data_IF_929988704427
#
_entry.id   IF_929988704427
#
_cell.length_a   1.000
_cell.length_b   1.000
_cell.length_c   1.000
_cell.angle_alpha   90.00
_cell.angle_beta   90.00
_cell.angle_gamma   90.00
#
_symmetry.space_group_name_H-M   'P 1'
#
loop_
_entity.id
_entity.type
_entity.pdbx_description
1 polymer ?
#
# COMPACT_ATOMS: atom_id res chain seq x y z
N UNK A 1 -2.54 11.43 -30.28
CA UNK A 1 -1.36 11.35 -30.46
C UNK A 1 -0.79 9.51 -29.80
N UNK A 2 -0.56 8.70 -30.17
CA UNK A 2 -0.57 7.27 -29.82
C UNK A 2 0.87 7.75 -29.80
N UNK A 3 1.40 7.32 -28.24
CA UNK A 3 2.59 7.68 -27.59
C UNK A 3 2.69 6.02 -27.63
N UNK A 4 3.69 5.69 -28.67
CA UNK A 4 4.43 4.44 -28.91
C UNK A 4 4.67 4.15 -27.89
N UNK A 5 4.21 2.97 -26.81
CA UNK A 5 5.09 2.47 -26.09
C UNK A 5 5.94 1.59 -26.41
N UNK A 6 7.08 1.92 -25.34
CA UNK A 6 8.07 1.69 -25.88
C UNK A 6 9.27 0.10 -25.34
N UNK A 7 9.05 -1.14 -26.22
CA UNK A 7 8.82 -2.29 -25.88
C UNK A 7 9.70 -2.73 -24.95
N UNK A 8 10.71 -2.06 -25.16
CA UNK A 8 11.49 -2.61 -23.92
C UNK A 8 11.37 -2.03 -22.00
N UNK A 9 10.67 -1.17 -22.12
CA UNK A 9 9.27 -0.84 -20.85
C UNK A 9 8.35 -1.56 -20.64
N UNK A 10 7.68 -2.24 -21.89
CA UNK A 10 6.82 -2.98 -21.46
C UNK A 10 7.44 -4.38 -21.19
N UNK A 11 8.48 -5.07 -21.50
CA UNK A 11 8.79 -6.03 -21.17
C UNK A 11 9.68 -6.85 -20.01
N UNK A 12 10.33 -5.15 -19.34
CA UNK A 12 10.32 -5.03 -17.81
C UNK A 12 9.41 -5.00 -17.11
N UNK A 13 8.03 -4.44 -17.61
CA UNK A 13 7.05 -4.29 -16.65
C UNK A 13 6.35 -5.75 -15.99
N UNK A 14 6.72 -6.67 -17.50
CA UNK A 14 5.70 -7.83 -17.62
C UNK A 14 6.78 -9.00 -16.90
N UNK A 15 7.31 -8.53 -16.92
CA UNK A 15 8.72 -9.50 -15.83
C UNK A 15 8.31 -9.30 -14.73
N UNK A 16 8.34 -8.11 -13.85
CA UNK A 16 8.50 -7.31 -12.84
C UNK A 16 7.01 -8.02 -12.39
N UNK A 17 6.02 -7.85 -13.21
CA UNK A 17 4.25 -8.22 -13.18
C UNK A 17 4.32 -9.75 -12.83
N UNK A 18 5.19 -10.42 -13.47
CA UNK A 18 5.15 -11.81 -13.26
C UNK A 18 5.97 -12.34 -12.17
N UNK A 19 6.98 -11.95 -11.30
CA UNK A 19 7.61 -11.65 -10.19
C UNK A 19 6.52 -12.19 -9.40
N UNK A 20 5.72 -10.28 -9.17
CA UNK A 20 5.16 -10.31 -7.92
C UNK A 20 3.68 -11.72 -8.08
N UNK A 21 3.15 -11.73 -9.41
CA UNK A 21 2.58 -13.18 -9.15
C UNK A 21 3.10 -14.33 -8.42
N UNK A 22 4.07 -14.64 -9.30
CA UNK A 22 4.93 -15.56 -8.73
C UNK A 22 4.68 -16.03 -6.47
N UNK A 23 5.36 -14.39 -6.46
CA UNK A 23 5.68 -14.69 -5.30
C UNK A 23 4.60 -14.61 -3.79
N UNK A 24 3.65 -13.72 -4.75
CA UNK A 24 2.38 -14.41 -4.13
C UNK A 24 1.51 -15.18 -4.47
N UNK A 25 1.58 -15.76 -5.06
CA UNK A 25 1.17 -17.67 -5.35
C UNK A 25 2.09 -18.49 -4.55
N UNK A 26 3.51 -18.28 -4.14
CA UNK A 26 3.71 -18.59 -3.42
C UNK A 26 3.69 -18.26 -1.71
N UNK A 27 3.39 -17.62 -1.40
CA UNK A 27 2.47 -16.94 -0.09
C UNK A 27 4.40 -16.28 0.11
N UNK A 28 5.16 -15.71 -0.80
CA UNK A 28 6.87 -15.47 -0.10
C UNK A 28 6.54 -14.84 0.89
N UNK A 29 5.69 -13.42 0.96
CA UNK A 29 5.59 -12.71 2.09
C UNK A 29 5.55 -13.34 3.70
N UNK A 30 4.27 -13.79 3.38
CA UNK A 30 3.50 -14.55 4.64
C UNK A 30 4.52 -15.58 4.89
N UNK A 31 5.16 -16.43 4.11
CA UNK A 31 6.50 -17.60 4.93
C UNK A 31 7.58 -17.04 5.87
N UNK A 32 7.75 -16.06 5.19
CA UNK A 32 8.77 -15.43 6.64
C UNK A 32 8.33 -15.31 8.05
N UNK A 33 7.03 -14.86 8.25
CA UNK A 33 5.95 -15.00 9.73
C UNK A 33 5.63 -16.37 9.66
N UNK A 34 6.52 -17.51 9.81
CA UNK A 34 5.77 -18.77 10.10
C UNK A 34 5.12 -19.36 11.02
N UNK A 35 5.23 -18.65 11.90
CA UNK A 35 4.74 -18.75 13.03
C UNK A 35 2.91 -18.42 12.76
N UNK A 36 2.41 -17.21 12.75
CA UNK A 36 1.70 -16.97 11.99
C UNK A 36 0.71 -16.94 11.20
N UNK A 37 1.89 -18.11 9.76
CA UNK A 37 1.49 -18.68 8.90
C UNK A 37 0.81 -19.87 9.20
N UNK A 38 1.19 -20.46 10.43
CA UNK A 38 1.00 -22.21 10.83
C UNK A 38 -0.57 -21.35 11.71
N UNK A 39 -0.80 -20.56 12.55
CA UNK A 39 -2.01 -20.33 13.17
C UNK A 39 -3.11 -20.01 11.93
N UNK A 40 -2.88 -19.14 10.80
CA UNK A 40 -3.94 -18.81 9.88
C UNK A 40 -3.74 -20.78 9.37
N UNK A 41 -3.72 -20.74 9.17
CA UNK A 41 -3.85 -22.70 8.32
C UNK A 41 -4.66 -23.10 8.96
N UNK A 42 -3.75 -23.16 10.77
CA UNK A 42 -5.12 -23.45 11.39
C UNK A 42 -6.16 -23.58 12.00
N UNK A 43 -6.66 -22.04 11.59
CA UNK A 43 -8.00 -21.26 11.90
C UNK A 43 -8.48 -21.99 10.49
N UNK A 44 -8.44 -21.77 9.67
CA UNK A 44 -8.54 -22.19 8.16
C UNK A 44 -9.52 -23.77 7.95
N UNK A 45 -8.69 -24.34 8.89
CA UNK A 45 -9.50 -25.78 8.97
C UNK A 45 -10.20 -26.58 10.13
N UNK A 46 -10.93 -25.21 10.81
CA UNK A 46 -11.36 -25.24 11.81
C UNK A 46 -12.87 -25.55 11.26
N UNK A 47 -14.15 -26.45 10.90
CA UNK A 47 -15.41 -26.69 10.51
C UNK A 47 -16.07 -25.23 11.00
N UNK A 48 -15.97 -24.72 12.18
CA UNK A 48 -16.98 -24.13 12.91
C UNK A 48 -16.28 -22.91 12.93
N UNK A 49 -16.62 -21.53 12.78
CA UNK A 49 -16.32 -20.10 13.37
C UNK A 49 -16.19 -19.86 14.87
N UNK A 50 -17.20 -21.04 15.57
CA UNK A 50 -17.20 -20.12 17.07
C UNK A 50 -15.62 -20.42 17.62
N UNK A 51 -15.18 -21.53 16.71
CA UNK A 51 -13.96 -22.37 17.67
C UNK A 51 -12.63 -20.84 17.72
N UNK A 52 -12.71 -20.58 16.32
CA UNK A 52 -11.46 -19.88 15.99
C UNK A 52 -11.34 -19.13 17.12
N UNK A 53 -12.00 -17.83 17.60
CA UNK A 53 -11.37 -16.74 18.61
C UNK A 53 -10.35 -17.41 19.66
N UNK A 54 -10.94 -18.66 20.09
CA UNK A 54 -10.78 -19.56 21.59
C UNK A 54 -8.98 -20.09 20.50
N UNK A 55 -9.14 -20.78 19.64
CA UNK A 55 -7.60 -20.85 19.14
C UNK A 55 -7.04 -20.40 18.68
N UNK A 56 -7.22 -18.86 17.99
CA UNK A 56 -6.31 -17.46 17.66
C UNK A 56 -5.57 -17.35 19.00
N UNK A 57 -6.60 -16.53 20.09
CA UNK A 57 -5.95 -16.27 21.57
C UNK A 57 -5.30 -16.92 22.62
N UNK A 58 -5.15 -18.25 22.31
CA UNK A 58 -4.96 -19.08 23.23
C UNK A 58 -3.06 -19.24 22.31
N UNK A 59 -3.50 -19.28 21.29
CA UNK A 59 -2.13 -18.73 20.36
C UNK A 59 -0.74 -18.16 21.28
N UNK A 60 0.01 -17.91 21.77
CA UNK A 60 1.00 -16.77 22.58
C UNK A 60 2.29 -17.27 21.53
N UNK A 61 3.06 -15.72 21.28
CA UNK A 61 4.06 -15.72 20.78
C UNK A 61 4.90 -15.66 21.72
N UNK A 62 6.37 -16.21 21.26
CA UNK A 62 7.09 -15.89 22.65
C UNK A 62 7.84 -14.76 22.74
N UNK A 63 8.66 -14.40 23.78
CA UNK A 63 8.72 -13.37 24.42
C UNK A 63 10.12 -12.98 23.05
N UNK A 64 10.71 -13.65 22.40
CA UNK A 64 11.80 -13.32 21.54
C UNK A 64 11.97 -12.44 20.23
N UNK A 65 10.49 -12.71 19.85
CA UNK A 65 10.09 -12.33 18.20
C UNK A 65 10.48 -11.23 18.11
N UNK A 66 10.96 -10.94 16.93
CA UNK A 66 10.94 -9.24 16.65
C UNK A 66 9.67 -8.66 16.72
N UNK A 67 9.75 -7.21 16.71
CA UNK A 67 8.77 -5.91 17.17
C UNK A 67 7.71 -6.29 15.66
N UNK A 68 7.99 -6.26 14.31
CA UNK A 68 7.30 -6.93 13.40
C UNK A 68 6.59 -8.58 13.25
N UNK A 69 6.90 -9.17 14.21
CA UNK A 69 6.28 -10.98 14.45
C UNK A 69 5.19 -10.64 15.62
N UNK A 70 5.41 -9.55 16.51
CA UNK A 70 4.85 -9.32 17.31
C UNK A 70 3.30 -8.65 16.66
N UNK A 71 3.86 -7.58 15.36
CA UNK A 71 2.69 -6.63 15.63
C UNK A 71 1.67 -7.55 14.52
N UNK A 72 2.50 -8.11 13.68
CA UNK A 72 1.51 -8.94 12.61
C UNK A 72 0.89 -10.32 13.11
N UNK A 73 1.91 -10.86 14.30
CA UNK A 73 0.90 -11.89 15.53
C UNK A 73 -0.65 -11.03 15.51
N UNK A 74 -0.76 -10.09 15.83
CA UNK A 74 -1.76 -9.36 16.52
C UNK A 74 -2.76 -8.97 15.60
N UNK A 75 -2.09 -8.56 14.45
CA UNK A 75 -3.09 -8.36 13.22
C UNK A 75 -3.70 -9.68 12.53
N UNK A 76 -3.28 -10.60 12.86
CA UNK A 76 -3.68 -11.65 11.85
C UNK A 76 -4.35 -12.10 13.30
N UNK A 77 -4.61 -11.75 14.61
CA UNK A 77 -5.37 -12.09 16.04
C UNK A 77 -6.70 -11.57 15.58
N UNK A 78 -6.51 -10.58 15.85
CA UNK A 78 -7.50 -9.37 14.97
C UNK A 78 -8.44 -9.61 13.79
N UNK A 79 -7.80 -9.95 12.74
CA UNK A 79 -8.51 -10.02 11.36
C UNK A 79 -9.12 -11.62 11.69
N UNK A 80 -8.39 -12.65 12.29
CA UNK A 80 -9.31 -13.80 12.08
C UNK A 80 -9.99 -13.64 12.95
N UNK A 81 -10.23 -13.24 14.07
CA UNK A 81 -11.55 -12.96 15.61
C UNK A 81 -12.60 -12.29 14.45
N UNK A 82 -12.45 -11.12 13.60
CA UNK A 82 -13.34 -10.56 13.35
C UNK A 82 -13.90 -10.96 12.42
N UNK A 83 -12.99 -11.84 11.33
CA UNK A 83 -13.59 -12.72 10.19
C UNK A 83 -15.31 -13.66 11.06
N UNK A 84 -14.28 -14.54 11.77
CA UNK A 84 -15.35 -15.14 12.16
C UNK A 84 -16.13 -14.79 13.20
N UNK A 85 -16.43 -13.68 13.74
CA UNK A 85 -18.08 -12.88 14.20
C UNK A 85 -18.79 -12.29 13.23
N UNK A 86 -18.38 -11.87 11.47
CA UNK A 86 -19.04 -11.23 11.30
C UNK A 86 -18.44 -11.21 9.62
N UNK A 87 -18.63 -12.42 9.08
CA UNK A 87 -18.32 -13.12 7.83
C UNK A 87 -18.92 -12.33 7.01
N UNK A 88 -19.95 -11.04 7.32
CA UNK A 88 -21.24 -10.23 6.11
C UNK A 88 -20.50 -8.96 6.26
N UNK A 89 -19.63 -7.95 6.51
CA UNK A 89 -19.39 -7.08 6.50
C UNK A 89 -18.06 -6.69 6.38
N UNK A 90 -17.27 -5.93 5.35
CA UNK A 90 -16.20 -5.29 4.93
C UNK A 90 -16.22 -4.00 5.61
N UNK A 91 -15.61 -4.19 6.84
CA UNK A 91 -15.13 -2.93 7.55
C UNK A 91 -13.63 -2.97 7.57
N UNK A 92 -12.80 -1.79 7.21
CA UNK A 92 -11.55 -1.41 6.91
C UNK A 92 -10.66 -2.63 8.10
N UNK A 93 -9.87 -3.69 7.77
CA UNK A 93 -8.95 -4.60 8.40
C UNK A 93 -7.89 -3.75 8.81
N UNK A 94 -7.93 -2.15 8.65
CA UNK A 94 -6.61 -1.41 8.62
C UNK A 94 -6.63 -0.55 10.14
N UNK A 95 -7.66 -0.94 10.94
CA UNK A 95 -7.83 0.25 12.01
C UNK A 95 -6.63 -0.47 12.99
N UNK A 96 -5.70 0.92 13.36
CA UNK A 96 -4.66 0.63 14.63
C UNK A 96 -3.83 -0.18 14.20
N UNK A 97 -4.01 -1.08 13.55
CA UNK A 97 -3.22 -2.36 14.00
C UNK A 97 -1.93 -2.56 13.01
N UNK A 98 -1.75 -1.92 12.01
CA UNK A 98 -0.30 -1.66 10.74
C UNK A 98 0.74 -0.61 11.99
N UNK A 99 1.17 -0.32 13.57
CA UNK A 99 1.82 0.56 13.70
C UNK A 99 2.57 1.19 13.53
N UNK A 100 3.43 0.92 11.98
CA UNK A 100 4.02 2.08 11.18
C UNK A 100 3.21 3.00 10.47
N UNK A 101 1.69 2.45 10.27
CA UNK A 101 0.84 3.83 9.78
C UNK A 101 -0.07 3.68 10.37
N UNK A 102 -0.47 5.37 11.01
CA UNK A 102 -1.68 6.22 11.99
C UNK A 102 -3.12 6.10 10.60
N UNK A 103 -3.76 5.00 10.99
CA UNK A 103 -4.61 5.55 9.86
C UNK A 103 -6.06 5.90 10.62
N UNK A 104 -6.27 6.98 9.20
CA UNK A 104 -7.57 7.65 9.68
C UNK A 104 -8.41 6.62 8.69
N UNK A 105 -10.16 7.47 9.01
CA UNK A 105 -10.88 6.96 8.37
C UNK A 105 -12.58 7.65 8.62
N UNK A 106 -13.53 7.81 7.99
CA UNK A 106 -13.53 8.27 6.87
C UNK A 106 -13.48 9.75 5.76
N UNK A 107 -13.25 9.71 4.77
CA UNK A 107 -13.35 10.86 3.91
C UNK A 107 -12.57 11.75 4.17
N UNK A 108 -11.00 11.57 4.32
CA UNK A 108 -9.74 12.20 5.06
C UNK A 108 -9.40 12.92 4.42
N UNK A 109 -9.12 14.08 4.14
CA UNK A 109 -8.53 15.44 3.81
C UNK A 109 -7.13 15.07 3.44
N UNK A 110 -6.84 15.42 2.20
CA UNK A 110 -5.90 15.12 1.24
C UNK A 110 -4.63 16.24 1.10
N UNK A 111 -3.49 15.94 2.34
CA UNK A 111 -2.27 17.35 1.95
C UNK A 111 -2.06 17.52 0.73
N UNK A 112 -1.08 16.62 0.51
CA UNK A 112 -0.73 16.47 -1.24
C UNK A 112 -0.87 17.29 -2.25
N UNK A 113 -2.49 16.92 -2.42
CA UNK A 113 -3.28 17.65 -2.96
C UNK A 113 -3.15 19.40 -2.80
N UNK A 114 -3.06 19.82 -1.41
CA UNK A 114 -3.04 21.13 -1.03
C UNK A 114 -2.02 21.97 -1.14
N UNK A 115 -0.60 21.04 -1.76
CA UNK A 115 0.71 21.67 -1.91
C UNK A 115 1.43 21.59 -3.84
N UNK A 116 -0.07 20.89 -4.56
CA UNK A 116 -0.34 21.41 -5.95
C UNK A 116 -0.50 23.15 -6.37
N UNK A 117 -0.15 23.66 -7.24
CA UNK A 117 0.26 24.86 -7.99
C UNK A 117 -1.35 25.34 -7.90
N UNK A 118 -1.69 26.78 -7.34
CA UNK A 118 -2.69 27.51 -8.09
C UNK A 118 -2.35 27.06 -9.63
N UNK A 119 -3.52 26.67 -9.90
CA UNK A 119 -3.86 26.65 -11.50
C UNK A 119 -4.33 28.58 -11.82
N UNK A 120 -2.89 28.74 -12.62
CA UNK A 120 -2.56 30.13 -12.68
C UNK A 120 -3.04 30.79 -13.76
N UNK A 121 -4.13 29.65 -14.56
CA UNK A 121 -5.23 30.36 -15.72
C UNK A 121 -6.16 30.42 -15.26
N UNK A 122 -6.83 29.63 -14.16
CA UNK A 122 -8.42 29.87 -13.25
C UNK A 122 -8.15 30.87 -11.85
N UNK A 123 -7.17 30.93 -11.53
CA UNK A 123 -6.75 31.53 -10.25
C UNK A 123 -7.59 30.32 -9.12
N UNK A 124 -7.92 29.16 -9.29
CA UNK A 124 -8.62 28.80 -8.21
C UNK A 124 -7.32 27.34 -7.83
N UNK A 125 -7.25 27.26 -6.39
CA UNK A 125 -6.90 25.55 -5.96
C UNK A 125 -7.91 24.92 -6.31
N UNK A 126 -7.39 23.72 -6.59
CA UNK A 126 -7.91 22.78 -7.19
C UNK A 126 -8.72 22.17 -5.71
N UNK A 127 -9.61 21.55 -6.35
CA UNK A 127 -10.82 21.22 -5.26
C UNK A 127 -10.00 20.23 -4.11
N UNK A 128 -9.88 20.47 -2.92
CA UNK A 128 -9.09 19.46 -1.94
C UNK A 128 -9.90 17.90 -2.48
N UNK A 129 -8.60 17.39 -1.99
CA UNK A 129 -9.10 16.38 -2.48
C UNK A 129 -9.47 15.27 -0.90
N UNK A 130 -10.02 14.25 -1.13
CA UNK A 130 -10.75 13.29 0.03
C UNK A 130 -10.24 11.91 -0.21
N UNK A 131 -9.60 10.94 0.51
CA UNK A 131 -9.44 9.50 0.24
C UNK A 131 -10.43 9.05 1.20
N UNK A 132 -10.99 7.57 1.21
CA UNK A 132 -11.78 6.74 1.65
C UNK A 132 -11.02 6.98 3.45
N UNK A 133 -9.40 6.43 3.48
CA UNK A 133 -8.93 6.07 4.56
C UNK A 133 -7.32 6.43 3.73
N UNK A 134 -6.67 7.19 5.00
CA UNK A 134 -5.17 7.56 4.56
C UNK A 134 -4.30 6.71 6.06
N UNK A 135 -2.89 6.52 5.51
CA UNK A 135 -2.33 5.65 6.38
C UNK A 135 -0.94 7.04 6.51
N UNK A 136 -0.72 7.41 7.75
CA UNK A 136 0.45 8.32 8.17
C UNK A 136 1.30 7.78 8.50
N UNK A 137 2.88 8.49 8.35
CA UNK A 137 3.90 7.83 9.42
C UNK A 137 4.56 9.29 9.85
N UNK A 138 4.27 9.87 11.18
CA UNK A 138 3.87 10.94 11.44
C UNK A 138 3.16 12.26 10.77
N UNK A 139 3.75 13.16 10.07
CA UNK A 139 3.41 13.92 9.43
C UNK A 139 2.87 14.11 7.74
N UNK A 140 3.20 12.23 7.82
CA UNK A 140 3.43 12.14 5.88
C UNK A 140 3.05 11.07 5.54
N UNK A 141 2.06 11.17 4.71
CA UNK A 141 1.21 10.52 4.07
C UNK A 141 2.26 9.15 3.58
N UNK A 142 1.19 8.42 3.68
CA UNK A 142 2.08 6.84 3.27
C UNK A 142 1.30 5.69 2.14
N UNK A 143 -0.11 6.00 3.65
CA UNK A 143 -0.99 4.91 2.19
C UNK A 143 -2.26 5.26 2.15
N UNK A 144 -2.76 5.63 0.79
CA UNK A 144 -4.05 5.81 0.53
C UNK A 144 -5.29 4.72 0.80
N UNK A 145 -6.37 5.11 0.72
CA UNK A 145 -7.27 3.73 0.31
C UNK A 145 -8.78 4.56 -0.01
N UNK A 146 -8.74 4.17 -1.36
CA UNK A 146 -10.68 3.88 -1.72
C UNK A 146 -10.94 2.89 -1.98
N UNK A 147 -12.50 2.89 -1.76
CA UNK A 147 -13.42 1.89 -1.91
C UNK A 147 -14.63 2.33 -2.80
N UNK A 148 -14.24 1.56 -3.62
CA UNK A 148 -15.42 2.01 -4.90
C UNK A 148 -16.49 0.58 -5.15
N UNK A 149 -17.49 0.96 -5.17
CA UNK A 149 -18.83 0.28 -5.09
C UNK A 149 -19.78 -0.70 -4.45
N UNK A 150 -20.42 -0.60 -4.26
CA UNK A 150 -21.91 -1.35 -3.38
C UNK A 150 -21.27 -2.97 -3.59
N UNK A 151 -20.91 -3.84 -2.25
CA UNK A 151 -20.90 -4.82 -2.57
C UNK A 151 -22.01 -6.07 -3.41
N UNK A 152 -22.86 -5.47 -4.07
CA UNK A 152 -23.61 -5.88 -5.25
C UNK A 152 -23.96 -6.32 -7.16
N UNK A 153 -23.43 -4.56 -6.57
CA UNK A 153 -23.68 -3.72 -8.51
C UNK A 153 -22.29 -2.78 -8.43
N UNK A 154 -21.18 -3.33 -9.81
CA UNK A 154 -20.42 -2.22 -9.84
C UNK A 154 -20.95 -0.78 -10.57
N UNK A 155 -20.84 0.28 -10.18
CA UNK A 155 -21.10 1.72 -10.64
C UNK A 155 -19.11 1.33 -11.53
N UNK A 156 -19.23 1.40 -12.60
CA UNK A 156 -17.70 1.18 -13.94
C UNK A 156 -17.75 2.61 -13.89
N UNK A 157 -18.42 3.78 -13.93
CA UNK A 157 -18.07 5.33 -14.36
C UNK A 157 -17.25 5.65 -12.47
N UNK A 158 -18.08 4.92 -11.96
CA UNK A 158 -17.96 5.65 -10.38
C UNK A 158 -16.16 4.56 -10.16
N UNK A 159 -16.62 3.72 -10.36
CA UNK A 159 -14.89 2.50 -10.09
C UNK A 159 -13.53 2.94 -10.91
N UNK A 160 -14.10 3.41 -12.20
CA UNK A 160 -12.81 4.05 -13.05
C UNK A 160 -12.50 5.60 -12.29
N UNK A 161 -13.08 6.83 -12.22
CA UNK A 161 -12.84 7.32 -11.45
C UNK A 161 -12.58 7.61 -10.17
N UNK A 162 -12.77 6.51 -9.30
CA UNK A 162 -11.75 6.37 -7.81
C UNK A 162 -10.46 5.83 -8.42
N UNK A 163 -10.41 4.92 -9.41
CA UNK A 163 -9.08 4.40 -9.97
C UNK A 163 -7.92 5.37 -10.14
N UNK A 164 -8.50 6.34 -10.98
CA UNK A 164 -7.57 7.41 -11.56
C UNK A 164 -7.76 8.08 -10.29
N UNK A 165 -8.49 8.81 -9.36
CA UNK A 165 -8.30 9.80 -8.77
C UNK A 165 -7.27 8.86 -7.08
N UNK A 166 -7.04 7.49 -6.83
CA UNK A 166 -6.26 7.09 -6.19
C UNK A 166 -4.60 7.21 -7.10
N UNK A 167 -5.07 7.38 -7.94
CA UNK A 167 -3.07 6.88 -8.32
C UNK A 167 -2.83 8.53 -9.05
N UNK A 168 -3.69 9.37 -8.87
CA UNK A 168 -3.50 10.84 -8.94
C UNK A 168 -2.61 11.54 -7.34
N UNK A 169 -3.47 10.68 -6.56
CA UNK A 169 -3.33 11.36 -5.30
C UNK A 169 -2.04 10.90 -4.63
N UNK A 170 -1.88 9.08 -5.21
CA UNK A 170 -0.07 8.56 -5.03
C UNK A 170 0.59 9.39 -5.98
N UNK A 171 0.89 9.96 -7.12
CA UNK A 171 1.76 10.99 -7.73
C UNK A 171 1.76 12.31 -7.23
N UNK A 172 0.83 12.79 -6.42
CA UNK A 172 0.70 13.87 -5.60
C UNK A 172 1.70 13.75 -4.43
N UNK A 173 1.95 12.73 -3.70
CA UNK A 173 2.45 12.47 -2.14
C UNK A 173 3.99 12.13 -2.72
N UNK A 174 4.12 11.56 -4.03
CA UNK A 174 5.14 11.10 -4.65
C UNK A 174 5.96 12.66 -5.04
N UNK A 175 5.67 13.56 -5.39
CA UNK A 175 5.52 14.48 -5.76
C UNK A 175 6.35 15.60 -4.64
N UNK A 176 5.23 16.05 -3.55
CA UNK A 176 5.65 16.19 -2.42
C UNK A 176 6.75 16.12 -1.28
N UNK A 177 6.90 14.20 -1.87
CA UNK A 177 8.44 13.76 -1.16
C UNK A 177 9.54 14.42 -2.01
N UNK A 178 9.14 14.18 -3.18
CA UNK A 178 10.41 14.89 -4.26
C UNK A 178 10.60 16.21 -3.92
N UNK A 179 9.74 17.49 -3.74
CA UNK A 179 9.76 18.42 -3.47
C UNK A 179 10.44 19.11 -1.98
N UNK A 180 10.20 17.92 -0.99
CA UNK A 180 10.61 17.83 0.21
C UNK A 180 11.94 17.48 0.31
N UNK A 181 13.13 16.45 -0.62
CA UNK A 181 14.12 15.89 -0.46
C UNK A 181 14.95 16.15 -1.60
N UNK A 182 14.51 17.59 -2.47
CA UNK A 182 14.96 17.93 -3.24
C UNK A 182 16.52 17.56 -3.33
N UNK A 183 17.34 17.82 -2.63
CA UNK A 183 18.73 17.73 -2.23
C UNK A 183 19.17 16.02 -1.97
N UNK A 184 18.59 15.31 -2.20
CA UNK A 184 18.68 13.61 -2.02
C UNK A 184 19.32 13.10 -3.24
N UNK A 185 19.45 11.81 -3.31
CA UNK A 185 20.30 11.21 -4.40
C UNK A 185 19.22 10.74 -5.37
N UNK A 186 19.23 11.19 -6.25
CA UNK A 186 17.76 10.59 -7.06
C UNK A 186 17.75 8.68 -7.35
N UNK A 187 19.28 8.19 -7.13
CA UNK A 187 19.05 6.46 -6.91
C UNK A 187 18.30 6.02 -5.71
N UNK A 188 18.86 7.33 -4.62
CA UNK A 188 17.87 6.88 -3.39
C UNK A 188 16.37 6.94 -3.84
N UNK A 189 16.09 8.15 -3.88
CA UNK A 189 14.29 8.24 -3.93
C UNK A 189 13.73 8.11 -5.28
N UNK A 190 14.59 7.01 -6.20
CA UNK A 190 13.69 5.78 -6.81
C UNK A 190 13.66 4.62 -6.39
N UNK A 191 13.87 4.55 -4.95
CA UNK A 191 13.29 3.39 -4.25
C UNK A 191 12.48 3.85 -3.38
N UNK A 192 11.54 4.68 -3.43
CA UNK A 192 10.89 5.33 -2.61
C UNK A 192 9.70 5.15 -3.38
N UNK A 193 8.11 4.46 -2.74
CA UNK A 193 7.16 3.52 -2.88
C UNK A 193 6.06 4.12 -2.08
N UNK A 194 5.28 4.72 -2.60
CA UNK A 194 3.96 5.12 -1.99
C UNK A 194 3.04 4.14 -2.51
N UNK A 195 2.31 3.96 -1.21
CA UNK A 195 0.84 2.52 -1.66
C UNK A 195 -0.83 3.32 -1.84
N UNK A 196 -0.82 2.34 -2.05
CA UNK A 196 -2.29 2.57 -2.46
C UNK A 196 -3.43 1.38 -2.53
N UNK A 197 -4.10 1.42 -1.75
CA UNK A 197 -5.28 -0.06 -1.39
C UNK A 197 -6.79 0.44 -2.23
N UNK A 198 -7.18 -0.34 -3.73
CA UNK A 198 -8.06 -0.25 -4.08
C UNK A 198 -9.40 -1.48 -3.60
N UNK A 199 -10.37 -1.42 -3.28
CA UNK A 199 -11.30 -1.86 -2.91
C UNK A 199 -12.27 -2.04 -3.88
N UNK A 200 -12.38 -3.12 -4.82
CA UNK A 200 -13.39 -3.18 -5.98
C UNK A 200 -14.43 -4.42 -5.21
N UNK A 201 -15.20 -3.71 -4.92
CA UNK A 201 -16.11 -5.08 -4.52
C UNK A 201 -15.41 -6.06 -3.53
N UNK A 202 -15.30 -7.60 -3.87
CA UNK A 202 -14.51 -8.01 -2.83
C UNK A 202 -12.85 -7.92 -2.92
N UNK A 203 -12.59 -7.59 -4.02
CA UNK A 203 -11.39 -7.37 -4.94
C UNK A 203 -10.96 -6.56 -3.67
N UNK A 204 -9.67 -6.51 -3.29
CA UNK A 204 -8.66 -5.79 -3.02
C UNK A 204 -7.68 -6.08 -3.67
N UNK A 205 -7.05 -4.93 -3.85
CA UNK A 205 -5.24 -4.64 -4.44
C UNK A 205 -4.73 -3.88 -4.39
N UNK A 206 -3.41 -4.12 -3.67
CA UNK A 206 -2.51 -3.07 -3.19
C UNK A 206 -1.41 -2.74 -4.60
N UNK A 207 -1.54 -1.16 -4.44
CA UNK A 207 -0.72 -0.34 -5.51
C UNK A 207 0.21 0.45 -5.12
N UNK A 208 1.22 0.44 -6.14
CA UNK A 208 2.29 0.94 -5.70
C UNK A 208 2.72 2.10 -6.66
N UNK A 209 3.05 3.59 -6.10
CA UNK A 209 3.85 4.44 -7.17
C UNK A 209 5.06 4.87 -6.73
N UNK A 210 6.11 4.89 -7.93
CA UNK A 210 7.68 5.20 -7.24
C UNK A 210 7.80 5.72 -8.91
N UNK A 211 9.16 6.65 -8.81
CA UNK A 211 9.79 7.17 -9.89
C UNK A 211 10.79 6.56 -10.37
N UNK A 212 11.03 6.33 -11.84
CA UNK A 212 12.34 5.92 -12.21
C UNK A 212 13.16 6.88 -12.10
N UNK A 213 14.66 6.11 -12.24
CA UNK A 213 15.86 7.15 -12.24
C UNK A 213 15.33 8.12 -13.37
N UNK A 214 15.03 7.96 -14.40
CA UNK A 214 14.87 8.94 -15.82
C UNK A 214 13.41 9.96 -15.31
N UNK A 215 13.16 9.70 -14.21
CA UNK A 215 11.61 10.69 -13.87
C UNK A 215 10.15 10.33 -14.14
N UNK A 216 10.27 8.93 -14.66
CA UNK A 216 8.93 8.46 -14.81
C UNK A 216 8.33 8.14 -14.03
N UNK A 217 7.02 7.86 -13.58
CA UNK A 217 5.79 6.99 -12.95
C UNK A 217 5.73 5.40 -13.06
N UNK A 218 6.44 4.86 -12.25
CA UNK A 218 6.03 3.54 -12.43
C UNK A 218 5.50 3.06 -11.58
N UNK A 219 3.77 2.33 -12.03
CA UNK A 219 2.83 2.13 -11.76
C UNK A 219 3.08 0.48 -11.46
N UNK A 220 2.60 -0.20 -10.29
CA UNK A 220 2.54 -1.30 -10.14
C UNK A 220 1.32 -1.95 -9.05
N UNK A 221 1.19 -3.31 -9.24
CA UNK A 221 -0.23 -3.95 -8.70
C UNK A 221 0.71 -5.24 -7.41
N UNK A 222 1.54 -5.18 -7.05
CA UNK A 222 1.91 -6.13 -5.98
C UNK A 222 1.46 -7.08 -5.82
N UNK A 223 0.31 -6.75 -5.23
CA UNK A 223 -0.76 -7.88 -4.53
C UNK A 223 -2.05 -7.21 -4.72
N UNK A 224 -2.67 -8.99 -4.47
CA UNK A 224 -4.51 -8.78 -5.21
C UNK A 224 -5.19 -9.62 -4.17
N UNK A 225 -5.90 -9.96 -3.16
CA UNK A 225 -7.07 -10.46 -2.96
C UNK A 225 -8.46 -10.29 -2.95
N UNK A 226 -9.03 -11.92 -2.08
CA UNK A 226 -10.12 -11.67 -2.31
C UNK A 226 -10.78 -11.34 -1.15
N UNK A 227 -11.47 -10.95 -0.40
CA UNK A 227 -12.17 -10.66 0.83
C UNK A 227 -13.22 -11.70 1.33
N UNK A 228 -12.70 -12.07 1.54
CA UNK A 228 -14.22 -13.70 1.95
C UNK A 228 -15.33 -13.26 2.55
N UNK A 229 -16.82 -13.11 1.99
CA UNK A 229 -17.81 -12.26 2.26
C UNK A 229 -18.38 -13.71 2.89
N UNK A 230 -18.02 -14.99 2.52
CA UNK A 230 -19.12 -16.01 3.66
C UNK A 230 -17.91 -16.79 4.29
N UNK A 231 -18.01 -17.34 5.11
CA UNK A 231 -16.90 -18.95 5.76
C UNK A 231 -16.35 -19.90 5.08
N UNK A 232 -17.66 -19.89 3.77
CA UNK A 232 -16.61 -21.29 2.98
C UNK A 232 -15.61 -20.12 2.56
N UNK A 233 -15.52 -19.26 1.96
CA UNK A 233 -14.64 -18.26 1.52
C UNK A 233 -12.86 -17.90 1.98
N UNK A 234 -13.00 -18.56 3.36
CA UNK A 234 -12.29 -18.08 4.39
C UNK A 234 -10.43 -18.09 3.93
N UNK A 235 -10.48 -19.25 2.43
CA UNK A 235 -8.83 -19.74 2.38
C UNK A 235 -8.64 -18.22 1.41
N UNK A 236 -9.49 -17.59 1.13
CA UNK A 236 -9.15 -15.81 0.68
C UNK A 236 -8.07 -15.10 1.74
N UNK A 237 -8.89 -15.60 2.81
CA UNK A 237 -7.85 -14.95 4.23
C UNK A 237 -6.21 -15.25 3.41
N UNK A 238 -5.73 -16.43 3.62
CA UNK A 238 -4.50 -16.47 3.14
C UNK A 238 -3.94 -15.66 2.16
N UNK A 239 -4.54 -15.43 0.86
CA UNK A 239 -4.09 -14.66 -0.10
C UNK A 239 -3.70 -12.93 0.29
N UNK A 240 -5.41 -12.79 1.80
CA UNK A 240 -5.16 -11.40 2.00
C UNK A 240 -4.23 -11.17 3.04
N UNK A 241 -3.48 -12.23 4.10
CA UNK A 241 -2.79 -11.92 4.80
C UNK A 241 -1.74 -12.01 4.03
N UNK A 242 -0.97 -12.64 2.71
CA UNK A 242 0.20 -12.52 1.93
C UNK A 242 0.48 -10.84 1.82
N UNK A 243 -0.77 -10.51 1.23
CA UNK A 243 -1.21 -8.74 1.06
C UNK A 243 -0.45 -8.10 2.27
N UNK A 244 -0.90 -8.49 3.27
CA UNK A 244 -0.72 -7.71 4.34
C UNK A 244 0.58 -8.02 5.26
N UNK A 245 0.91 -8.83 4.96
CA UNK A 245 2.54 -9.17 5.21
C UNK A 245 3.77 -8.22 4.50
N UNK A 246 3.17 -8.57 2.75
CA UNK A 246 4.20 -7.91 2.28
C UNK A 246 4.13 -6.16 2.44
N UNK A 247 2.90 -5.54 2.39
CA UNK A 247 2.55 -4.37 2.79
C UNK A 247 3.76 -3.76 4.23
N UNK A 248 3.58 -4.86 5.20
CA UNK A 248 4.48 -4.77 6.85
C UNK A 248 5.74 -4.52 6.19
N UNK A 249 6.27 -5.59 5.95
CA UNK A 249 8.11 -5.63 5.18
C UNK A 249 8.16 -4.19 4.82
N UNK A 250 7.12 -3.96 2.80
CA UNK A 250 8.07 -2.77 2.48
C UNK A 250 7.73 -1.01 3.25
N UNK A 251 6.74 -0.83 4.27
CA UNK A 251 6.60 0.32 5.20
C UNK A 251 7.84 0.28 5.76
N UNK A 252 8.35 -0.97 6.02
CA UNK A 252 9.55 -1.07 6.75
C UNK A 252 10.80 -0.18 6.07
N UNK A 253 10.95 -1.08 5.06
CA UNK A 253 11.69 -0.70 4.19
C UNK A 253 11.68 1.10 3.93
N UNK A 254 10.26 1.48 3.67
CA UNK A 254 10.44 2.79 2.88
C UNK A 254 10.54 3.77 4.39
N UNK A 255 10.47 3.33 5.50
CA UNK A 255 10.94 4.00 6.63
C UNK A 255 12.49 4.34 6.56
N UNK A 256 13.22 3.48 6.16
CA UNK A 256 14.57 3.22 5.72
C UNK A 256 15.30 4.32 4.65
N UNK A 257 14.77 3.94 3.69
CA UNK A 257 14.49 5.14 2.54
C UNK A 257 14.32 6.35 2.68
N UNK A 258 13.27 6.94 3.45
CA UNK A 258 12.81 8.26 3.79
C UNK A 258 14.21 8.75 4.90
N UNK A 259 14.69 7.49 6.19
CA UNK A 259 15.19 8.10 6.96
C UNK A 259 16.85 8.62 5.80
N UNK A 260 16.98 7.88 4.96
CA UNK A 260 18.12 8.23 4.14
C UNK A 260 18.03 9.40 3.15
N UNK A 261 16.66 9.50 2.78
CA UNK A 261 16.84 10.69 1.88
C UNK A 261 16.80 12.51 2.74
N UNK A 262 16.23 12.08 3.89
CA UNK A 262 16.25 13.40 5.08
C UNK A 262 17.95 13.37 5.38
N UNK A 263 18.86 12.38 5.03
CA UNK A 263 20.44 12.80 5.50
C UNK A 263 21.30 13.38 4.37
N UNK A 264 20.74 12.74 3.86
CA UNK A 264 21.15 13.28 2.09
C UNK A 264 21.05 14.97 1.86
N UNK A 265 19.70 14.93 1.99
CA UNK A 265 18.49 16.49 2.01
C UNK A 265 19.62 17.42 2.94
N UNK A 266 19.97 17.10 4.39
CA UNK A 266 20.06 18.09 4.87
C UNK A 266 21.66 17.87 5.62
N UNK A 267 22.44 17.37 3.98
CA UNK A 267 23.76 17.05 3.81
C UNK A 267 24.56 16.07 5.10
N UNK A 268 24.17 15.31 6.01
CA UNK A 268 24.63 14.76 6.59
C UNK A 268 25.05 13.75 5.72
N UNK A 269 24.81 13.32 4.76
CA UNK A 269 25.52 12.50 3.64
C UNK A 269 25.27 13.26 2.60
N UNK A 270 26.59 13.05 1.89
CA UNK A 270 27.15 14.20 1.14
C UNK A 270 26.87 13.31 -0.45
N UNK A 271 26.61 14.29 -1.18
CA UNK A 271 25.61 13.72 -2.74
C UNK A 271 26.03 14.63 -3.78
N UNK A 272 26.60 13.46 -4.54
CA UNK A 272 27.56 14.77 -5.65
C UNK A 272 26.24 15.21 -6.61
N UNK A 273 26.59 16.39 -6.97
CA UNK A 273 26.18 17.38 -7.83
C UNK A 273 25.24 17.04 -8.90
N UNK A 274 25.99 15.71 -9.83
CA UNK A 274 25.23 15.30 -10.75
C UNK A 274 24.46 13.93 -10.52
N UNK A 275 24.31 13.55 -9.18
CA UNK A 275 23.02 12.41 -8.24
C UNK A 275 22.02 13.26 -7.84
N UNK A 276 21.72 14.64 -7.84
CA UNK A 276 21.61 15.38 -7.22
C UNK A 276 19.24 15.44 -7.76
N UNK A 277 18.52 14.81 -7.05
CA UNK A 277 17.02 14.95 -7.28
C UNK A 277 16.77 16.04 -8.20
N UNK A 278 17.36 17.26 -7.57
CA UNK A 278 16.89 18.80 -8.25
C UNK A 278 17.19 18.67 -9.86
N UNK A 279 18.37 17.64 -10.52
CA UNK A 279 19.12 17.90 -11.83
C UNK A 279 17.58 17.29 -12.33
N UNK A 280 16.46 16.10 -12.12
CA UNK A 280 15.60 15.13 -12.89
C UNK A 280 14.17 16.10 -12.69
N UNK A 281 13.81 15.78 -13.85
CA UNK A 281 12.33 16.75 -14.20
C UNK A 281 11.27 15.18 -14.31
N UNK A 282 10.45 15.55 -13.34
CA UNK A 282 9.12 14.06 -13.37
C UNK A 282 8.64 14.77 -14.58
N UNK A 283 8.11 13.18 -15.44
CA UNK A 283 6.99 13.93 -16.23
C UNK A 283 5.77 14.06 -15.62
N UNK A 284 4.63 14.90 -15.96
CA UNK A 284 3.13 14.40 -15.64
C UNK A 284 2.30 13.28 -15.92
N UNK A 285 1.54 12.83 -15.18
CA UNK A 285 0.66 11.69 -15.45
C UNK A 285 -0.07 12.30 -16.76
N UNK A 286 0.26 11.46 -18.16
CA UNK A 286 -1.30 11.87 -18.66
C UNK A 286 -2.48 11.99 -19.13
#
# INVERSE_FOLDING_TARGET
MATECNPDICEQDAALSQANQDDQRTLQSLSQYSFQYSLIRECLKLNNANDIPLHVWTRTLDGDNTINQQRFHRLVQHIITWFSSRCERVTPYFHDQIQYLQFQWCEVYIRSRSTELVDMETWTKDKGGYADGIGYTGQDERLLMEVSSGGLEEDLDHTLNDSLKLLENLAAILNTYRAKYLNSNKTTFSKLKVFGIQCIKPTITLVSVSASGDGKYLYQTPRTSQIPITFDERHHLLSLFELLAYLLDVCQEQSEVVAQLQKEHTGYVEVPRDKLLKSVTLQELP
#
